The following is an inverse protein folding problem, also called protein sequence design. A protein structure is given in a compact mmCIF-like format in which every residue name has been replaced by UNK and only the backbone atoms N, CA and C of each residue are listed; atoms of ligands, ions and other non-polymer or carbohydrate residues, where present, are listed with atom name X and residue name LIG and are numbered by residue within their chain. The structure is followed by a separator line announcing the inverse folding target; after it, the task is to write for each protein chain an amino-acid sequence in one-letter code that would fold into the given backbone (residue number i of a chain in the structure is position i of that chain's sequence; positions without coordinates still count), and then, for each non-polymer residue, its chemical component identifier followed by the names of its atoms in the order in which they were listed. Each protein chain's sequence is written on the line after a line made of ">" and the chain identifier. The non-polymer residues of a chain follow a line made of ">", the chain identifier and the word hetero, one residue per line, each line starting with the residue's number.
data_IF_423119698897
#
_entry.id   IF_423119698897
#
_cell.length_a   1.000
_cell.length_b   1.000
_cell.length_c   1.000
_cell.angle_alpha   90.00
_cell.angle_beta   90.00
_cell.angle_gamma   90.00
#
_symmetry.space_group_name_H-M   'P 1'
#
loop_
_entity.id
_entity.type
_entity.pdbx_description
1 polymer ?
#
# COMPACT_ATOMS: atom_id res chain seq x y z
N UNK A 1 21.48 13.11 -3.69
CA UNK A 1 20.82 12.74 -2.29
C UNK A 1 20.94 11.57 -2.14
N UNK A 2 21.30 11.47 -0.54
CA UNK A 2 20.72 9.69 -0.42
C UNK A 2 19.43 10.08 0.58
N UNK A 3 18.84 9.36 0.41
CA UNK A 3 17.25 9.59 1.00
C UNK A 3 15.90 10.07 0.66
N UNK A 4 14.83 9.68 0.58
CA UNK A 4 13.69 10.17 -0.03
C UNK A 4 12.54 11.44 0.68
N UNK A 5 13.20 10.87 2.26
CA UNK A 5 12.98 12.15 2.91
C UNK A 5 13.73 12.59 4.23
N UNK A 6 13.38 14.17 4.01
CA UNK A 6 14.19 14.97 4.98
C UNK A 6 13.64 15.69 5.96
N UNK A 7 14.40 16.05 7.37
CA UNK A 7 13.81 17.22 7.96
C UNK A 7 14.31 18.46 8.18
N UNK A 8 14.03 19.47 8.27
CA UNK A 8 14.41 20.79 8.39
C UNK A 8 13.56 22.19 9.30
N UNK A 9 13.85 22.70 9.61
CA UNK A 9 13.81 24.12 10.24
C UNK A 9 13.87 25.10 9.33
N UNK A 10 14.76 24.94 8.54
CA UNK A 10 15.01 25.97 7.37
C UNK A 10 14.03 25.45 6.25
N UNK A 11 13.04 27.21 5.90
CA UNK A 11 12.52 26.96 4.26
C UNK A 11 13.24 27.10 3.51
N UNK A 12 14.59 27.46 3.27
CA UNK A 12 15.70 27.80 2.55
C UNK A 12 16.30 26.15 2.53
N UNK A 13 16.64 25.86 2.82
CA UNK A 13 17.11 24.11 2.73
C UNK A 13 16.11 22.91 2.02
N UNK A 14 14.88 23.13 2.38
CA UNK A 14 13.54 23.12 1.88
C UNK A 14 14.16 22.84 0.14
N UNK A 15 14.20 24.17 -0.44
CA UNK A 15 14.05 24.53 -1.76
C UNK A 15 15.65 24.13 -2.04
N UNK A 16 16.66 23.77 -1.23
CA UNK A 16 17.82 22.97 -1.91
C UNK A 16 17.86 21.58 -1.88
N UNK A 17 17.06 21.06 -0.86
CA UNK A 17 16.54 19.32 -1.06
C UNK A 17 15.71 18.98 -2.30
N UNK A 18 14.63 19.97 -2.40
CA UNK A 18 14.07 19.75 -3.51
C UNK A 18 14.29 19.68 -4.75
N UNK A 19 15.43 20.59 -4.98
CA UNK A 19 16.11 20.87 -6.36
C UNK A 19 16.99 19.89 -6.90
N UNK A 20 17.37 18.61 -5.35
CA UNK A 20 17.74 17.49 -5.69
C UNK A 20 17.24 16.80 -5.92
N UNK A 21 15.85 15.97 -5.90
CA UNK A 21 15.24 15.38 -6.11
C UNK A 21 14.21 15.56 -7.64
N UNK A 22 13.35 16.72 -7.38
CA UNK A 22 12.39 16.79 -8.53
C UNK A 22 13.52 16.63 -9.80
N UNK A 23 13.36 15.54 -10.54
CA UNK A 23 13.57 15.58 -12.29
C UNK A 23 14.82 14.44 -12.22
N UNK A 24 15.17 13.89 -11.00
CA UNK A 24 15.74 12.76 -10.74
C UNK A 24 14.85 11.57 -10.05
N UNK A 25 15.64 10.10 -10.51
CA UNK A 25 15.70 8.92 -10.15
C UNK A 25 15.61 8.80 -8.45
N UNK A 26 14.60 8.41 -7.83
CA UNK A 26 14.73 7.32 -6.60
C UNK A 26 14.62 5.69 -6.81
N UNK A 27 15.74 5.45 -6.28
CA UNK A 27 15.97 4.27 -5.78
C UNK A 27 15.52 3.47 -4.32
N UNK A 28 14.84 2.87 -4.79
CA UNK A 28 14.19 2.24 -3.56
C UNK A 28 14.33 0.43 -3.27
N UNK A 29 14.30 -0.35 -2.25
CA UNK A 29 14.40 -1.75 -2.25
C UNK A 29 12.49 -2.28 -2.56
N UNK A 30 11.80 -1.75 -3.04
CA UNK A 30 10.47 -1.32 -3.20
C UNK A 30 10.61 -1.12 -5.22
N UNK A 31 11.59 -0.45 -5.58
CA UNK A 31 11.78 0.64 -7.21
C UNK A 31 12.41 -0.72 -8.32
N UNK A 32 12.16 -0.49 -9.64
CA UNK A 32 13.34 -1.20 -10.48
C UNK A 32 14.94 -0.82 -10.20
N UNK A 33 15.61 -1.56 -10.56
CA UNK A 33 17.31 -0.67 -10.73
C UNK A 33 17.22 0.69 -10.79
N UNK A 34 16.62 1.22 -12.30
CA UNK A 34 17.04 2.96 -12.34
C UNK A 34 15.76 3.50 -11.75
N UNK A 35 15.39 3.09 -10.63
CA UNK A 35 14.52 3.62 -9.62
C UNK A 35 13.33 4.25 -10.81
N UNK A 36 13.06 5.67 -9.86
CA UNK A 36 11.56 5.99 -10.10
C UNK A 36 11.64 7.50 -10.20
N UNK A 37 11.26 8.32 -11.38
CA UNK A 37 11.38 9.50 -11.48
C UNK A 37 10.71 10.45 -10.83
N UNK A 38 11.74 11.26 -9.41
CA UNK A 38 10.49 12.31 -8.51
C UNK A 38 10.31 13.11 -9.52
N UNK A 39 8.47 13.81 -9.80
CA UNK A 39 8.32 14.88 -10.69
C UNK A 39 7.32 15.85 -9.43
N UNK A 40 7.54 15.01 -8.41
CA UNK A 40 6.43 15.97 -7.20
C UNK A 40 7.32 15.87 -5.66
N UNK A 41 7.15 16.52 -4.87
CA UNK A 41 7.71 16.33 -3.28
C UNK A 41 6.11 16.96 -2.42
N UNK A 42 6.45 15.98 -1.70
CA UNK A 42 5.87 16.55 -0.40
C UNK A 42 6.07 17.82 0.70
N UNK A 43 6.03 18.96 0.84
CA UNK A 43 5.84 19.35 2.29
C UNK A 43 5.37 19.39 2.86
N UNK A 44 5.56 18.93 4.53
CA UNK A 44 4.65 18.74 5.41
C UNK A 44 4.99 19.03 6.83
N UNK A 45 3.82 19.37 7.41
CA UNK A 45 4.34 19.55 9.37
C UNK A 45 4.95 18.08 9.77
N UNK A 46 6.46 18.25 10.25
CA UNK A 46 7.03 17.37 10.81
C UNK A 46 6.14 17.13 12.20
N UNK A 47 5.56 16.19 12.41
CA UNK A 47 4.46 15.52 13.61
C UNK A 47 5.96 15.37 14.46
N UNK A 48 6.48 15.44 15.92
CA UNK A 48 6.96 14.24 16.45
C UNK A 48 5.94 12.71 16.68
N UNK A 49 6.97 11.41 16.77
CA UNK A 49 6.32 10.43 16.45
C UNK A 49 6.52 9.44 18.34
N UNK A 50 6.14 9.64 19.20
CA UNK A 50 5.73 9.73 20.44
C UNK A 50 6.05 7.86 20.62
N UNK A 51 4.90 7.24 19.77
CA UNK A 51 4.76 5.80 19.37
C UNK A 51 4.18 5.28 18.00
N UNK A 52 4.86 4.17 17.38
CA UNK A 52 4.40 3.78 16.10
C UNK A 52 3.67 2.34 16.42
N UNK A 53 2.86 2.27 15.45
CA UNK A 53 2.04 0.75 15.11
C UNK A 53 1.99 0.78 13.74
N UNK A 54 1.36 -0.61 13.60
CA UNK A 54 0.86 -1.06 12.12
C UNK A 54 -0.21 -1.68 11.88
N UNK A 55 -1.37 -0.84 11.23
CA UNK A 55 -2.78 -1.49 10.67
C UNK A 55 -2.80 -0.93 9.41
N UNK A 56 -3.88 -2.32 9.55
CA UNK A 56 -4.22 -2.47 7.70
C UNK A 56 -5.77 -3.22 7.94
N UNK A 57 -6.44 -2.83 6.98
CA UNK A 57 -7.50 -3.49 6.57
C UNK A 57 -7.31 -4.37 5.03
N UNK A 58 -8.08 -5.17 5.17
CA UNK A 58 -7.90 -5.79 3.78
C UNK A 58 -9.11 -6.52 3.35
N UNK A 59 -9.21 -7.47 2.48
CA UNK A 59 -10.18 -8.02 2.13
C UNK A 59 -9.72 -9.57 1.83
N UNK A 60 -10.26 -10.57 3.14
CA UNK A 60 -9.62 -11.57 3.80
C UNK A 60 -10.24 -13.18 2.58
N UNK A 61 -9.60 -13.59 1.68
CA UNK A 61 -9.81 -14.42 1.22
C UNK A 61 -10.47 -15.73 2.21
N UNK A 62 -9.72 -16.15 3.10
CA UNK A 62 -10.01 -17.28 3.80
C UNK A 62 -11.45 -17.30 4.95
N UNK A 63 -11.14 -16.20 5.09
CA UNK A 63 -12.14 -15.26 5.97
C UNK A 63 -13.64 -14.78 4.92
N UNK A 64 -13.90 -14.68 3.99
CA UNK A 64 -14.36 -14.30 2.89
C UNK A 64 -15.18 -12.81 3.49
N UNK A 65 -14.12 -11.59 3.99
CA UNK A 65 -14.77 -10.27 4.07
C UNK A 65 -13.34 -9.88 4.75
N UNK A 66 -14.16 -8.68 5.22
CA UNK A 66 -12.73 -7.41 5.69
C UNK A 66 -12.04 -8.13 7.01
N UNK A 67 -11.08 -7.94 6.97
CA UNK A 67 -10.04 -8.19 8.08
C UNK A 67 -9.65 -6.96 8.52
N UNK A 68 -9.59 -6.39 9.70
CA UNK A 68 -8.42 -5.44 10.28
C UNK A 68 -7.12 -6.35 10.82
N UNK A 69 -6.04 -6.05 10.32
CA UNK A 69 -4.68 -6.20 10.86
C UNK A 69 -3.94 -5.37 11.47
N UNK A 70 -3.13 -5.62 12.88
CA UNK A 70 -2.89 -4.84 13.60
C UNK A 70 -1.59 -5.31 14.37
N UNK A 71 -0.75 -4.48 14.17
CA UNK A 71 0.79 -4.62 15.43
C UNK A 71 1.14 -3.75 16.12
N UNK A 72 1.59 -3.96 17.63
CA UNK A 72 2.42 -3.15 18.59
C UNK A 72 3.47 -2.60 17.61
N UNK A 73 4.13 -3.07 16.80
CA UNK A 73 5.47 -3.27 15.83
C UNK A 73 5.04 -2.55 14.81
N UNK A 74 5.45 -0.98 15.07
CA UNK A 74 5.17 -0.37 13.82
C UNK A 74 6.38 0.08 12.84
N UNK A 75 6.73 0.68 11.95
CA UNK A 75 7.59 1.47 11.18
C UNK A 75 8.37 0.18 10.63
N UNK A 76 8.45 -0.96 10.43
CA UNK A 76 8.91 -1.78 9.73
C UNK A 76 7.95 -2.65 9.04
N UNK A 77 8.30 -3.91 8.05
CA UNK A 77 8.04 -4.50 7.21
C UNK A 77 6.76 -5.71 7.80
N UNK A 78 5.61 -5.75 7.38
CA UNK A 78 4.89 -6.76 8.08
C UNK A 78 4.72 -7.99 8.34
N UNK A 79 5.21 -8.36 6.66
CA UNK A 79 5.84 -9.79 6.68
C UNK A 79 6.77 -10.02 7.68
N UNK A 80 7.90 -9.14 7.83
CA UNK A 80 9.20 -9.33 8.59
C UNK A 80 8.11 -9.29 10.10
N UNK A 81 7.60 -8.50 10.39
CA UNK A 81 7.16 -9.06 11.70
C UNK A 81 6.00 -10.60 12.14
N UNK A 82 5.52 -10.48 10.91
CA UNK A 82 4.87 -11.84 10.73
C UNK A 82 5.53 -13.11 11.10
N UNK A 83 7.09 -12.90 10.21
CA UNK A 83 7.82 -14.47 10.30
C UNK A 83 8.52 -14.74 11.57
N UNK A 84 8.86 -13.16 12.14
CA UNK A 84 9.90 -13.03 13.42
C UNK A 84 9.37 -13.34 15.06
N UNK A 85 7.65 -12.87 15.02
CA UNK A 85 7.16 -12.53 16.04
C UNK A 85 5.59 -12.64 15.87
N UNK A 86 5.44 -13.40 15.22
CA UNK A 86 3.47 -13.91 14.47
C UNK A 86 2.69 -13.36 16.04
N UNK A 87 2.87 -13.65 17.32
CA UNK A 87 2.00 -13.70 18.34
C UNK A 87 1.75 -12.14 18.43
N UNK A 88 2.52 -11.13 17.96
CA UNK A 88 2.58 -9.41 17.85
C UNK A 88 1.25 -9.41 16.68
N UNK A 89 0.81 -9.91 15.70
CA UNK A 89 -0.28 -9.69 14.76
C UNK A 89 -1.41 -10.44 14.98
N UNK A 90 -2.38 -9.13 15.58
CA UNK A 90 -3.67 -9.15 15.86
C UNK A 90 -4.62 -9.33 14.57
N UNK A 91 -5.95 -9.94 14.38
CA UNK A 91 -6.40 -9.71 13.53
C UNK A 91 -8.07 -10.13 14.01
N UNK A 92 -8.76 -8.88 13.60
CA UNK A 92 -10.36 -8.83 13.97
C UNK A 92 -11.20 -8.94 12.25
N UNK A 93 -12.11 -10.20 12.29
CA UNK A 93 -12.69 -10.38 10.96
C UNK A 93 -13.72 -9.54 11.52
N UNK A 94 -14.61 -8.67 10.24
CA UNK A 94 -15.47 -7.78 10.06
C UNK A 94 -16.44 -8.60 9.35
N UNK A 95 -17.74 -8.52 10.29
CA UNK A 95 -18.76 -9.01 9.06
C UNK A 95 -19.37 -7.79 8.47
N UNK A 96 -19.60 -7.74 6.60
CA UNK A 96 -19.65 -6.91 6.23
C UNK A 96 -21.15 -6.57 6.06
N UNK A 97 -22.14 -7.13 6.49
CA UNK A 97 -23.08 -6.26 6.42
C UNK A 97 -23.50 -5.34 7.79
N UNK A 98 -22.98 -6.13 8.71
CA UNK A 98 -23.03 -5.65 9.73
C UNK A 98 -22.11 -4.67 10.01
N UNK A 99 -21.38 -4.21 9.31
CA UNK A 99 -19.72 -3.40 9.71
C UNK A 99 -19.49 -3.37 10.68
N UNK A 100 -18.36 -2.61 10.94
CA UNK A 100 -17.11 -2.57 12.08
C UNK A 100 -18.19 -2.07 13.28
N UNK A 101 -17.76 -2.93 14.36
CA UNK A 101 -18.70 -2.72 15.49
C UNK A 101 -17.41 -1.89 16.67
N UNK A 102 -18.19 -1.43 17.53
CA UNK A 102 -17.34 -0.92 18.79
C UNK A 102 -16.21 -1.51 18.78
N UNK A 103 -16.35 -3.09 19.60
CA UNK A 103 -16.31 -3.63 20.67
C UNK A 103 -15.03 -3.99 19.57
N UNK A 104 -14.78 -4.17 18.69
CA UNK A 104 -13.58 -4.87 17.74
C UNK A 104 -12.91 -3.58 17.22
N UNK A 105 -13.10 -2.12 17.04
CA UNK A 105 -12.20 -1.26 17.04
C UNK A 105 -11.33 -1.03 17.94
N UNK A 106 -12.24 -0.48 19.36
CA UNK A 106 -11.29 -0.93 20.47
C UNK A 106 -10.99 -2.02 20.90
N UNK A 107 -10.85 -3.35 20.72
CA UNK A 107 -9.99 -4.46 21.02
C UNK A 107 -8.76 -4.15 20.48
N UNK A 108 -9.01 -3.82 18.90
CA UNK A 108 -7.61 -3.57 18.41
C UNK A 108 -6.90 -2.59 18.51
N UNK A 109 -7.43 -1.12 18.77
CA UNK A 109 -6.61 -0.37 20.01
C UNK A 109 -5.83 -0.68 21.03
N UNK A 110 -6.54 -1.44 21.37
CA UNK A 110 -5.75 -2.24 22.96
C UNK A 110 -4.93 -2.94 22.14
N UNK A 111 -4.68 -3.91 21.62
CA UNK A 111 -3.49 -4.64 21.35
C UNK A 111 -2.62 -4.16 20.68
N UNK A 112 -3.02 -3.27 19.99
CA UNK A 112 -2.09 -2.05 19.13
C UNK A 112 -1.37 -1.35 20.20
N UNK A 113 -1.72 -1.34 21.44
CA UNK A 113 -0.74 -0.88 22.77
C UNK A 113 -1.87 0.98 23.05
N UNK A 114 -2.57 1.08 22.11
CA UNK A 114 -2.85 2.36 23.10
C UNK A 114 -4.00 2.92 24.47
N UNK A 115 -3.85 3.50 24.88
CA UNK A 115 -4.24 3.85 26.48
C UNK A 115 -5.38 4.62 26.14
N UNK A 116 -5.89 5.06 27.45
CA UNK A 116 -6.61 5.94 28.33
C UNK A 116 -7.77 6.38 26.83
N UNK A 117 -7.54 8.36 26.71
CA UNK A 117 -8.02 8.51 26.15
C UNK A 117 -7.63 8.28 24.39
N UNK A 118 -6.30 7.79 24.20
CA UNK A 118 -5.71 7.71 23.16
C UNK A 118 -6.16 6.15 22.27
N UNK A 119 -6.67 5.13 23.34
CA UNK A 119 -7.53 4.53 22.82
C UNK A 119 -8.45 4.00 22.30
N UNK A 120 -9.43 5.26 22.91
CA UNK A 120 -10.75 6.34 22.11
C UNK A 120 -10.62 6.22 21.10
N UNK A 121 -9.98 7.47 20.82
CA UNK A 121 -8.98 8.48 19.25
C UNK A 121 -8.79 7.44 18.24
N UNK A 122 -7.95 6.04 18.47
CA UNK A 122 -7.68 5.26 17.71
C UNK A 122 -8.77 4.32 17.60
N UNK A 123 -9.79 4.11 17.85
CA UNK A 123 -11.07 2.91 17.90
C UNK A 123 -12.13 4.28 16.68
N UNK A 124 -11.63 5.33 16.95
CA UNK A 124 -12.47 5.89 16.57
C UNK A 124 -11.89 6.33 15.16
N UNK A 125 -10.35 6.16 14.40
CA UNK A 125 -9.91 6.31 13.60
C UNK A 125 -9.53 5.43 12.79
N UNK A 126 -9.54 4.24 13.62
CA UNK A 126 -9.97 2.91 13.05
C UNK A 126 -11.47 2.33 12.23
N UNK A 127 -12.34 2.96 12.85
CA UNK A 127 -13.94 2.88 12.41
C UNK A 127 -13.94 3.71 10.95
N UNK A 128 -13.14 4.96 10.65
CA UNK A 128 -12.99 6.04 9.65
C UNK A 128 -12.61 5.29 8.89
N UNK A 129 -11.61 4.77 9.04
CA UNK A 129 -10.41 3.82 8.08
C UNK A 129 -11.26 2.81 7.73
N UNK A 130 -12.00 1.75 7.72
CA UNK A 130 -12.80 0.85 7.43
C UNK A 130 -14.15 1.65 6.58
N UNK A 131 -14.68 2.64 7.02
CA UNK A 131 -15.78 3.28 6.26
C UNK A 131 -15.05 3.97 5.13
N UNK A 132 -14.03 4.36 4.75
CA UNK A 132 -13.00 4.78 3.86
C UNK A 132 -12.59 3.47 2.67
N UNK A 133 -11.99 2.52 3.34
CA UNK A 133 -11.93 1.17 2.59
C UNK A 133 -13.02 0.79 1.93
N UNK A 134 -14.35 1.07 2.14
CA UNK A 134 -15.53 0.87 1.89
C UNK A 134 -16.06 1.46 0.71
N UNK A 135 -15.74 2.80 1.11
CA UNK A 135 -16.15 3.99 0.15
C UNK A 135 -15.41 4.02 -0.95
N UNK A 136 -14.20 3.42 -0.65
CA UNK A 136 -13.24 3.92 -2.62
C UNK A 136 -13.62 2.96 -2.93
N UNK A 137 -13.53 1.56 -2.54
CA UNK A 137 -13.35 0.10 -3.05
C UNK A 137 -12.03 -0.23 -3.02
N UNK A 138 -11.51 -0.21 -2.02
CA UNK A 138 -9.90 -0.50 -1.91
C UNK A 138 -10.01 -1.82 -1.44
N UNK A 139 -9.21 -2.76 -1.93
CA UNK A 139 -8.61 -3.93 -1.68
C UNK A 139 -7.58 -4.09 -0.64
N UNK A 140 -6.94 -3.09 -0.21
CA UNK A 140 -5.94 -2.87 0.98
C UNK A 140 -6.01 -1.38 1.53
N UNK A 141 -6.10 -0.88 2.48
CA UNK A 141 -5.78 0.21 2.97
C UNK A 141 -4.36 0.13 4.34
N UNK A 142 -4.05 0.53 4.10
CA UNK A 142 -2.14 0.02 5.18
C UNK A 142 -2.02 1.60 5.66
N UNK A 143 -1.54 1.67 7.24
CA UNK A 143 -1.50 2.63 7.77
C UNK A 143 -0.11 2.35 8.48
N UNK A 144 1.00 2.71 7.93
CA UNK A 144 2.43 2.90 9.09
C UNK A 144 3.32 3.95 8.83
N UNK A 145 3.55 4.44 10.01
CA UNK A 145 2.89 3.76 11.33
C UNK A 145 1.79 5.12 11.23
N UNK A 146 1.03 3.90 11.91
CA UNK A 146 -0.11 4.60 12.29
C UNK A 146 -0.09 4.83 14.09
N UNK A 147 0.06 5.89 14.72
CA UNK A 147 0.73 5.97 15.81
C UNK A 147 0.11 7.16 16.69
N UNK A 148 0.84 7.75 17.54
CA UNK A 148 0.89 9.10 18.67
C UNK A 148 1.75 9.93 18.49
N UNK A 149 1.42 10.76 18.59
CA UNK A 149 2.10 12.42 18.93
C UNK A 149 2.08 12.24 20.50
N UNK A 150 3.27 13.15 20.83
CA UNK A 150 4.04 13.64 22.12
C UNK A 150 2.69 14.53 22.55
N UNK A 151 1.96 15.73 22.16
CA UNK A 151 0.53 16.11 22.20
C UNK A 151 -0.75 15.12 22.58
N UNK A 152 -0.33 14.00 22.30
CA UNK A 152 -1.59 13.32 22.72
C UNK A 152 -2.94 13.12 21.93
N UNK A 153 -2.22 12.89 20.66
CA UNK A 153 -3.12 12.71 19.66
C UNK A 153 -2.77 11.37 18.55
N UNK A 154 -3.94 10.61 17.78
CA UNK A 154 -3.95 9.76 17.22
C UNK A 154 -3.53 10.07 15.70
N UNK A 155 -2.35 9.55 15.21
CA UNK A 155 -2.27 10.14 13.40
C UNK A 155 -1.95 9.11 12.59
N UNK A 156 -2.77 8.81 11.30
CA UNK A 156 -1.92 8.06 10.19
C UNK A 156 -0.98 8.91 9.36
N UNK A 157 0.40 8.78 9.69
CA UNK A 157 1.90 9.39 9.83
C UNK A 157 1.64 8.77 8.17
N UNK A 158 1.76 8.35 7.80
CA UNK A 158 1.89 7.39 6.31
C UNK A 158 0.93 6.31 5.90
N UNK A 159 0.27 6.28 4.83
CA UNK A 159 -0.87 5.62 4.34
C UNK A 159 -0.30 5.11 2.58
N UNK A 160 -0.57 3.61 2.56
CA UNK A 160 -0.55 2.65 1.23
C UNK A 160 -2.07 2.29 1.07
N UNK A 161 -2.28 2.69 0.03
CA UNK A 161 -4.13 2.63 -0.51
C UNK A 161 -3.99 1.64 -1.79
N UNK A 162 -4.33 0.41 -1.92
CA UNK A 162 -4.54 -0.21 -2.90
C UNK A 162 -6.23 -0.62 -3.23
N UNK A 163 -6.36 -0.09 -4.62
CA UNK A 163 -7.75 -0.39 -5.48
C UNK A 163 -8.11 -1.49 -5.62
N UNK A 164 -9.91 -2.06 -6.12
CA UNK A 164 -10.43 -2.45 -6.92
C UNK A 164 -10.70 -2.15 -8.23
N UNK A 165 -9.80 -2.46 -9.34
CA UNK A 165 -9.45 -2.28 -10.89
C UNK A 165 -10.98 -2.54 -10.95
N UNK A 166 -11.90 -3.55 -10.78
CA UNK A 166 -13.12 -4.36 -11.14
C UNK A 166 -13.61 -3.07 -10.61
N UNK A 167 -13.77 -2.17 -9.47
CA UNK A 167 -14.61 -0.91 -9.37
C UNK A 167 -14.63 0.56 -10.42
N UNK A 168 -13.74 0.52 -11.23
CA UNK A 168 -13.31 2.10 -11.79
C UNK A 168 -14.58 2.53 -11.85
N UNK A 169 -15.71 1.82 -12.53
CA UNK A 169 -17.24 2.62 -13.08
C UNK A 169 -17.63 3.75 -12.31
N UNK A 170 -17.61 2.88 -11.11
CA UNK A 170 -18.49 3.38 -9.99
C UNK A 170 -16.88 4.56 -9.49
N UNK A 171 -15.54 4.52 -9.23
CA UNK A 171 -14.88 5.45 -8.66
C UNK A 171 -13.92 6.55 -9.51
N UNK A 172 -14.69 6.69 -10.52
CA UNK A 172 -14.12 7.71 -11.44
C UNK A 172 -12.80 8.90 -11.41
N UNK A 173 -13.70 9.49 -10.14
CA UNK A 173 -12.45 10.44 -9.43
C UNK A 173 -11.23 9.95 -8.75
N UNK A 174 -11.22 8.90 -8.56
CA UNK A 174 -10.01 8.14 -7.93
C UNK A 174 -9.09 7.81 -9.26
N UNK A 175 -9.61 7.06 -9.79
CA UNK A 175 -9.08 6.33 -11.32
C UNK A 175 -8.44 7.47 -12.26
N UNK A 176 -9.17 8.54 -12.10
CA UNK A 176 -8.52 9.99 -12.55
C UNK A 176 -7.15 10.67 -12.42
N UNK A 177 -7.19 10.12 -10.90
CA UNK A 177 -5.84 10.35 -10.62
C UNK A 177 -4.66 9.16 -10.13
N UNK A 178 -5.14 8.14 -11.22
CA UNK A 178 -3.79 7.40 -11.60
C UNK A 178 -2.91 8.22 -12.67
N UNK A 179 -1.67 7.78 -12.06
CA UNK A 179 -0.26 8.58 -12.50
C UNK A 179 0.63 7.27 -12.93
N UNK A 180 0.61 6.93 -14.64
CA UNK A 180 0.79 6.25 -15.16
C UNK A 180 2.20 6.56 -15.81
N UNK A 181 3.24 7.84 -15.36
CA UNK A 181 4.38 7.72 -15.93
C UNK A 181 5.05 7.15 -14.83
N UNK A 182 4.90 6.30 -13.99
CA UNK A 182 5.88 5.77 -13.47
C UNK A 182 5.69 3.85 -13.86
N UNK A 183 4.62 3.64 -14.61
CA UNK A 183 4.56 2.63 -15.16
C UNK A 183 5.18 1.93 -16.64
N UNK A 184 5.27 1.08 -16.63
CA UNK A 184 5.79 0.61 -17.67
C UNK A 184 5.13 1.08 -18.69
N UNK A 185 5.68 2.13 -19.99
CA UNK A 185 4.70 1.94 -21.17
C UNK A 185 3.96 1.13 -22.28
N UNK A 186 5.03 -0.06 -21.96
CA UNK A 186 3.77 -0.81 -22.94
C UNK A 186 2.67 -1.70 -21.75
N UNK A 187 2.99 -1.50 -20.53
CA UNK A 187 1.43 -2.08 -19.06
C UNK A 187 0.80 -0.70 -19.82
N UNK A 188 0.85 0.37 -19.99
CA UNK A 188 0.07 1.41 -19.97
C UNK A 188 -0.62 1.44 -21.60
N UNK A 189 0.01 0.83 -22.71
CA UNK A 189 -0.32 0.88 -23.69
C UNK A 189 -1.15 -0.21 -23.96
N UNK A 190 -1.11 -1.22 -23.42
CA UNK A 190 -2.00 -2.70 -23.67
C UNK A 190 -2.96 -2.51 -22.93
N UNK A 191 -3.44 -1.47 -21.46
CA UNK A 191 -4.56 -1.17 -20.55
C UNK A 191 -5.56 -0.60 -21.51
N UNK A 192 -4.90 0.79 -22.77
CA UNK A 192 -5.96 0.80 -23.58
C UNK A 192 -6.71 0.43 -24.31
N UNK A 193 -6.55 -1.29 -24.70
CA UNK A 193 -7.09 -2.46 -25.17
C UNK A 193 -8.01 -3.30 -24.63
N UNK A 194 -8.16 -3.01 -23.00
CA UNK A 194 -7.89 -3.89 -22.30
C UNK A 194 -7.61 -5.12 -22.08
N UNK A 195 -6.26 -5.06 -22.44
CA UNK A 195 -5.11 -6.38 -22.30
C UNK A 195 -4.69 -6.51 -21.18
N UNK A 196 -4.37 -7.71 -20.32
CA UNK A 196 -3.91 -7.60 -19.05
C UNK A 196 -1.81 -7.95 -18.96
N UNK A 197 -1.57 -6.85 -19.60
CA UNK A 197 -0.13 -7.21 -19.27
C UNK A 197 1.42 -6.73 -18.60
N UNK A 198 2.08 -7.81 -18.18
CA UNK A 198 2.94 -7.59 -16.98
C UNK A 198 4.34 -8.06 -17.65
N UNK A 199 5.24 -6.96 -17.45
CA UNK A 199 6.92 -6.78 -17.83
C UNK A 199 7.44 -8.04 -17.12
N UNK A 200 8.55 -9.24 -17.65
CA UNK A 200 9.39 -9.96 -17.59
C UNK A 200 10.54 -10.21 -17.59
N UNK A 201 11.67 -10.29 -17.09
CA UNK A 201 12.88 -10.67 -16.98
C UNK A 201 13.63 -11.66 -18.10
N UNK A 202 13.09 -11.45 -19.57
CA UNK A 202 13.21 -12.88 -20.39
C UNK A 202 13.38 -12.33 -21.99
N UNK A 203 13.44 -13.37 -22.64
CA UNK A 203 13.68 -12.73 -24.38
C UNK A 203 12.85 -14.06 -25.20
N UNK A 204 11.89 -14.37 -24.55
CA UNK A 204 11.12 -14.84 -25.10
C UNK A 204 9.43 -14.59 -24.37
N UNK A 205 8.86 -13.54 -25.76
CA UNK A 205 7.49 -13.21 -25.64
C UNK A 205 6.21 -14.13 -25.86
N UNK A 206 5.10 -14.41 -25.25
CA UNK A 206 4.07 -15.21 -25.35
C UNK A 206 2.83 -14.28 -24.79
N UNK A 207 1.91 -14.45 -25.72
CA UNK A 207 0.31 -13.88 -25.46
C UNK A 207 -0.93 -15.26 -25.86
N UNK A 208 -1.89 -15.31 -24.59
CA UNK A 208 -2.94 -16.47 -24.88
C UNK A 208 -4.08 -15.71 -24.20
N UNK A 209 -4.75 -16.34 -24.90
CA UNK A 209 -6.46 -15.95 -24.64
C UNK A 209 -6.83 -16.69 -23.28
N UNK A 210 -6.64 -16.52 -22.35
CA UNK A 210 -6.85 -16.53 -21.00
C UNK A 210 -5.95 -16.78 -19.87
N UNK A 211 -5.66 -16.08 -18.85
CA UNK A 211 -5.22 -15.68 -17.95
C UNK A 211 -4.27 -16.97 -17.08
N UNK A 212 -5.41 -18.20 -17.15
CA UNK A 212 -4.68 -19.65 -16.40
C UNK A 212 -3.81 -19.88 -17.80
N UNK A 213 -3.83 -19.89 -18.88
CA UNK A 213 -3.16 -20.65 -20.06
C UNK A 213 -2.23 -19.95 -20.14
N UNK A 214 -2.32 -18.51 -19.96
CA UNK A 214 -1.30 -17.07 -20.22
C UNK A 214 0.09 -17.81 -19.07
N UNK A 215 -0.39 -17.89 -17.78
CA UNK A 215 0.35 -18.16 -16.80
C UNK A 215 1.42 -19.79 -17.22
N UNK A 216 0.40 -20.47 -17.90
CA UNK A 216 1.00 -22.19 -17.90
C UNK A 216 2.23 -22.16 -18.95
N UNK A 217 1.89 -21.17 -20.11
CA UNK A 217 2.63 -20.79 -21.05
C UNK A 217 3.70 -20.41 -20.57
N UNK A 218 3.85 -19.47 -19.73
CA UNK A 218 5.26 -18.69 -18.73
C UNK A 218 6.03 -19.53 -18.24
N UNK A 219 5.00 -20.51 -17.46
CA UNK A 219 5.43 -21.67 -17.04
C UNK A 219 6.41 -22.50 -17.70
N UNK A 220 5.89 -23.46 -18.95
CA UNK A 220 6.11 -24.17 -19.86
C UNK A 220 7.31 -23.69 -20.44
N UNK A 221 7.39 -22.72 -20.43
CA UNK A 221 8.87 -21.98 -21.50
C UNK A 221 9.64 -22.23 -20.63
N UNK A 222 9.87 -21.69 -19.47
CA UNK A 222 10.80 -21.71 -17.98
C UNK A 222 11.27 -23.42 -17.45
N UNK A 223 10.77 -24.30 -17.71
CA UNK A 223 10.90 -25.55 -17.90
C UNK A 223 11.28 -26.33 -18.39
N UNK A 224 10.97 -25.50 -19.71
CA UNK A 224 11.86 -25.87 -20.88
C UNK A 224 13.41 -24.96 -21.53
N UNK A 225 13.45 -24.56 -20.12
CA UNK A 225 15.34 -23.42 -20.03
C UNK A 225 15.00 -22.52 -20.52
N UNK A 226 13.76 -21.88 -21.49
CA UNK A 226 13.43 -20.37 -21.79
C UNK A 226 13.55 -19.36 -20.77
N UNK A 227 12.97 -18.22 -20.72
CA UNK A 227 13.09 -17.04 -20.02
C UNK A 227 11.66 -16.39 -21.04
N UNK A 228 10.82 -16.28 -20.29
CA UNK A 228 9.15 -15.84 -20.69
C UNK A 228 9.45 -14.37 -20.46
N UNK A 229 9.57 -13.63 -21.43
CA UNK A 229 9.76 -11.70 -21.52
C UNK A 229 8.72 -11.47 -20.99
N UNK A 230 7.55 -11.54 -20.69
CA UNK A 230 6.09 -10.91 -20.73
C UNK A 230 4.76 -12.07 -19.97
N UNK A 231 4.60 -11.84 -19.22
CA UNK A 231 2.82 -12.21 -19.33
C UNK A 231 1.81 -11.56 -20.21
N UNK A 232 0.91 -11.98 -21.02
CA UNK A 232 -0.41 -11.07 -21.64
C UNK A 232 -1.10 -12.06 -21.70
N UNK A 233 -2.53 -11.09 -21.65
CA UNK A 233 -3.86 -12.61 -21.73
C UNK A 233 -4.77 -11.00 -22.67
N UNK A 234 -5.29 -12.03 -23.60
CA UNK A 234 -6.01 -11.17 -24.25
C UNK A 234 -7.42 -11.24 -24.31
#
# INVERSE_FOLDING_TARGET
>A
LKGGVHLTKDPKVVGQLAKQMIGYNLTTKQTPKEGVKVNKVMVAEALNISRETYFAILMDRSCNGPVLVGSPQGGMDIEEVAASSPELIFKEQIDIMEGIKDSQAQRMAENLGFLGHLKNQAADEIKKLYNLFLKIDATQVEVNPFGETPEGQVVCFDAKINFDDNAEFRQKDIFAMDDGSENEPIENEAAKYDLKYIGLDGNIACFVNGAGLAMATCDIIFLNGGKPANFLDL
#
